data_IF_358902471231
#
_entry.id   IF_358902471231
#
_cell.length_a   1.000
_cell.length_b   1.000
_cell.length_c   1.000
_cell.angle_alpha   90.00
_cell.angle_beta   90.00
_cell.angle_gamma   90.00
#
_symmetry.space_group_name_H-M   'P 1'
#
loop_
_entity.id
_entity.type
_entity.pdbx_description
1 polymer ?
#
# COMPACT_ATOMS: atom_id res chain seq x y z
N UNK A 1 26.12 -5.05 3.08
CA UNK A 1 25.55 -5.69 4.18
C UNK A 1 24.76 -4.46 4.94
N UNK A 2 23.28 -4.58 4.85
CA UNK A 2 22.47 -4.08 5.85
C UNK A 2 22.70 -3.82 7.15
N UNK A 3 21.77 -3.01 8.25
CA UNK A 3 21.92 -3.30 9.89
C UNK A 3 21.13 -4.55 9.67
N UNK A 4 20.03 -4.89 8.68
CA UNK A 4 18.89 -6.20 9.17
C UNK A 4 19.57 -7.19 8.73
N UNK A 5 20.87 -7.51 7.55
CA UNK A 5 21.34 -8.71 7.53
C UNK A 5 22.06 -9.05 8.40
N UNK A 6 23.05 -8.16 9.35
CA UNK A 6 23.57 -8.30 10.50
C UNK A 6 22.97 -9.39 11.53
N UNK A 7 21.61 -8.40 11.86
CA UNK A 7 20.64 -9.06 12.99
C UNK A 7 20.25 -10.26 12.21
N UNK A 8 19.80 -10.55 11.32
CA UNK A 8 19.38 -11.68 10.61
C UNK A 8 20.57 -13.18 10.73
N UNK A 9 22.04 -12.40 10.01
CA UNK A 9 23.01 -13.57 10.36
C UNK A 9 23.04 -13.72 11.80
N UNK A 10 22.97 -12.96 12.64
CA UNK A 10 23.09 -13.36 14.57
C UNK A 10 21.82 -14.45 14.91
N UNK A 11 20.94 -14.20 14.36
CA UNK A 11 19.43 -14.83 14.42
C UNK A 11 19.61 -16.01 13.98
N UNK A 12 19.99 -15.73 12.67
CA UNK A 12 20.24 -17.88 11.99
C UNK A 12 21.45 -18.77 12.55
N UNK A 13 22.39 -17.77 13.44
CA UNK A 13 23.42 -18.57 13.88
C UNK A 13 23.10 -18.98 15.49
N UNK A 14 22.45 -18.37 15.76
CA UNK A 14 21.61 -18.73 17.34
C UNK A 14 20.43 -19.65 17.23
N UNK A 15 19.50 -19.59 16.14
CA UNK A 15 18.35 -20.37 15.89
C UNK A 15 19.26 -21.90 15.42
N UNK A 16 20.57 -21.56 14.63
CA UNK A 16 21.35 -23.07 13.92
C UNK A 16 21.65 -23.62 14.96
N UNK A 17 22.09 -23.16 15.75
CA UNK A 17 22.89 -23.81 17.11
C UNK A 17 22.18 -24.56 17.94
N UNK A 18 20.44 -23.75 17.62
CA UNK A 18 19.67 -24.42 18.85
C UNK A 18 18.62 -25.40 18.27
N UNK A 19 18.60 -25.13 17.16
CA UNK A 19 18.40 -26.55 15.87
C UNK A 19 18.96 -28.00 16.05
N UNK A 20 20.38 -27.42 16.19
CA UNK A 20 21.65 -28.48 16.43
C UNK A 20 21.30 -29.01 17.35
N UNK A 21 20.79 -28.32 18.43
CA UNK A 21 20.61 -29.03 20.21
C UNK A 21 19.24 -30.13 20.01
N UNK A 22 18.19 -29.45 19.22
CA UNK A 22 16.80 -30.01 19.06
C UNK A 22 17.06 -31.10 18.18
N UNK A 23 17.40 -30.98 17.22
CA UNK A 23 17.21 -32.16 16.44
C UNK A 23 16.32 -31.55 15.08
N UNK A 24 16.05 -32.59 14.13
CA UNK A 24 15.08 -32.26 12.91
C UNK A 24 13.93 -32.59 13.31
N UNK A 25 13.97 -33.94 13.92
CA UNK A 25 12.38 -34.15 14.36
C UNK A 25 11.78 -33.32 14.90
N UNK A 26 11.87 -32.85 16.35
CA UNK A 26 11.46 -31.61 16.97
C UNK A 26 11.75 -30.12 16.27
N UNK A 27 12.56 -30.03 15.71
CA UNK A 27 12.35 -28.88 15.03
C UNK A 27 11.52 -28.62 13.98
N UNK A 28 10.58 -29.87 13.56
CA UNK A 28 10.23 -29.89 11.74
C UNK A 28 8.45 -29.93 12.28
N UNK A 29 8.34 -30.46 13.41
CA UNK A 29 7.12 -31.14 14.11
C UNK A 29 6.61 -29.36 14.61
N UNK A 30 8.12 -29.02 15.46
CA UNK A 30 7.25 -27.64 16.22
C UNK A 30 7.48 -26.39 15.12
N UNK A 31 8.18 -26.33 14.44
CA UNK A 31 7.53 -25.67 13.50
C UNK A 31 6.39 -25.73 12.54
N UNK A 32 5.84 -27.30 12.16
CA UNK A 32 4.66 -27.19 11.51
C UNK A 32 3.73 -26.81 12.33
N UNK A 33 3.72 -27.20 13.91
CA UNK A 33 2.41 -26.90 14.77
C UNK A 33 2.35 -25.24 15.30
N UNK A 34 4.04 -24.75 15.41
CA UNK A 34 3.83 -23.04 15.57
C UNK A 34 2.56 -22.72 14.47
N UNK A 35 3.23 -22.85 13.02
CA UNK A 35 2.24 -22.44 11.57
C UNK A 35 0.30 -22.87 11.58
N UNK A 36 0.24 -24.24 11.99
CA UNK A 36 -1.18 -24.77 12.17
C UNK A 36 -1.77 -23.99 13.38
N UNK A 37 -0.80 -23.73 14.61
CA UNK A 37 -1.35 -23.18 15.84
C UNK A 37 -1.61 -21.56 15.33
N UNK A 38 -0.83 -20.82 14.23
CA UNK A 38 -1.22 -19.27 14.35
C UNK A 38 -2.49 -19.19 12.69
N UNK A 39 -2.99 -20.41 11.98
CA UNK A 39 -3.70 -20.68 10.87
C UNK A 39 -5.39 -20.59 11.73
N UNK A 40 -5.23 -21.93 12.75
CA UNK A 40 -6.23 -21.86 13.49
C UNK A 40 -6.46 -20.47 14.56
N UNK A 41 -5.62 -19.47 14.91
CA UNK A 41 -5.97 -18.39 15.60
C UNK A 41 -6.35 -17.37 14.85
N UNK A 42 -5.97 -17.28 13.03
CA UNK A 42 -6.50 -16.35 12.25
C UNK A 42 -7.96 -16.69 12.49
N UNK A 43 -8.24 -18.27 12.28
CA UNK A 43 -10.10 -18.27 12.09
C UNK A 43 -10.62 -18.02 13.58
N UNK A 44 -10.28 -17.94 14.54
CA UNK A 44 -10.51 -18.13 16.10
C UNK A 44 -10.41 -17.09 16.70
N UNK A 45 -9.60 -16.13 16.83
CA UNK A 45 -8.97 -14.81 16.92
C UNK A 45 -10.61 -13.87 16.57
N UNK A 46 -10.78 -13.53 15.68
CA UNK A 46 -11.63 -12.64 14.90
C UNK A 46 -13.17 -12.89 15.52
N UNK A 47 -13.14 -14.45 15.84
CA UNK A 47 -14.86 -15.12 15.95
C UNK A 47 -14.83 -14.34 17.55
N UNK A 48 -13.76 -14.62 17.99
CA UNK A 48 -13.80 -14.37 19.50
C UNK A 48 -13.27 -12.74 20.00
N UNK A 49 -12.73 -12.06 19.58
CA UNK A 49 -13.09 -10.46 19.08
C UNK A 49 -14.04 -9.88 18.97
N UNK A 50 -15.30 -10.71 18.10
CA UNK A 50 -16.65 -10.13 17.71
C UNK A 50 -16.97 -9.99 19.11
N UNK A 51 -16.73 -10.51 20.15
CA UNK A 51 -17.83 -10.13 21.21
C UNK A 51 -17.40 -8.87 22.10
N UNK A 52 -16.53 -7.97 21.85
CA UNK A 52 -15.65 -6.86 22.03
C UNK A 52 -16.58 -5.77 21.56
N UNK A 53 -16.85 -4.43 22.24
CA UNK A 53 -16.90 -3.31 21.42
C UNK A 53 -16.16 -2.41 21.02
N UNK A 54 -15.02 -2.51 21.46
CA UNK A 54 -14.24 -1.32 21.23
C UNK A 54 -13.05 -2.26 19.94
N UNK A 55 -13.08 -1.36 19.36
CA UNK A 55 -11.96 -1.38 18.05
C UNK A 55 -10.40 -2.52 18.10
N UNK A 56 -9.68 -1.57 19.26
CA UNK A 56 -8.83 -1.52 19.62
C UNK A 56 -8.47 -2.76 20.11
N UNK A 57 -9.73 -3.01 20.97
CA UNK A 57 -9.58 -4.18 21.94
C UNK A 57 -9.48 -5.77 20.84
N UNK A 58 -10.46 -5.40 20.43
CA UNK A 58 -10.34 -6.72 19.46
C UNK A 58 -9.70 -6.82 18.52
N UNK A 59 -8.77 -5.82 17.57
CA UNK A 59 -7.40 -6.22 16.92
C UNK A 59 -6.67 -6.53 18.61
N UNK A 60 -6.27 -6.02 19.65
CA UNK A 60 -5.42 -6.52 20.65
C UNK A 60 -6.15 -8.48 20.86
N UNK A 61 -7.15 -8.70 21.37
CA UNK A 61 -7.64 -10.05 21.37
C UNK A 61 -7.28 -10.82 19.82
N UNK A 62 -7.46 -10.75 18.94
CA UNK A 62 -7.16 -11.30 17.62
C UNK A 62 -5.90 -11.93 17.48
N UNK A 63 -4.69 -10.57 18.04
CA UNK A 63 -3.44 -11.10 18.14
C UNK A 63 -3.04 -11.91 18.51
N UNK A 64 -3.45 -11.83 20.57
CA UNK A 64 -3.46 -12.97 21.64
C UNK A 64 -3.74 -13.94 21.05
N UNK A 65 -4.89 -14.37 20.50
CA UNK A 65 -5.67 -15.35 20.32
C UNK A 65 -4.19 -16.22 19.05
N UNK A 66 -4.11 -15.21 18.07
CA UNK A 66 -3.33 -15.76 16.87
C UNK A 66 -1.70 -16.36 17.43
N UNK A 67 -1.41 -15.50 18.26
CA UNK A 67 -0.15 -15.89 19.02
C UNK A 67 -0.16 -16.67 19.81
N UNK A 68 -1.27 -16.79 21.00
CA UNK A 68 -1.18 -18.07 21.65
C UNK A 68 -1.75 -19.48 21.63
N UNK A 69 -2.58 -19.70 19.82
CA UNK A 69 -2.29 -20.64 19.79
C UNK A 69 -1.30 -21.22 18.92
N UNK A 70 -0.72 -19.84 18.16
CA UNK A 70 0.33 -20.85 17.64
C UNK A 70 1.74 -21.46 18.61
N UNK A 71 2.14 -20.70 19.89
CA UNK A 71 2.62 -20.94 21.17
C UNK A 71 2.47 -22.45 21.71
N UNK A 72 1.07 -22.49 21.71
CA UNK A 72 0.67 -23.99 22.33
C UNK A 72 0.78 -24.61 20.98
N UNK A 73 0.24 -25.05 19.93
CA UNK A 73 0.27 -25.51 18.55
C UNK A 73 1.89 -25.76 18.72
N UNK A 74 3.06 -25.22 18.59
CA UNK A 74 4.75 -25.36 18.79
C UNK A 74 4.39 -26.14 19.57
N UNK A 75 4.54 -26.12 20.88
CA UNK A 75 4.07 -26.63 22.32
C UNK A 75 3.78 -28.03 22.14
N UNK A 76 2.78 -28.16 21.77
CA UNK A 76 1.97 -29.64 21.40
C UNK A 76 3.21 -30.67 20.73
N UNK A 77 3.37 -29.74 19.17
CA UNK A 77 3.89 -30.46 18.18
C UNK A 77 5.36 -30.94 18.39
N UNK A 78 6.10 -29.97 19.68
CA UNK A 78 7.60 -30.36 20.05
C UNK A 78 7.37 -31.27 20.83
N UNK A 79 6.08 -31.44 22.02
CA UNK A 79 6.29 -32.55 22.93
C UNK A 79 6.19 -33.79 22.09
N UNK A 80 5.35 -33.88 21.12
CA UNK A 80 5.26 -35.25 20.10
C UNK A 80 6.28 -35.43 19.57
N UNK A 81 7.29 -34.69 19.06
CA UNK A 81 8.74 -34.49 18.43
C UNK A 81 9.67 -35.24 19.48
N UNK A 82 9.96 -35.02 20.29
CA UNK A 82 10.61 -35.30 21.92
C UNK A 82 10.36 -36.89 22.08
N UNK A 83 9.00 -37.14 21.81
CA UNK A 83 8.75 -38.70 22.11
C UNK A 83 9.03 -39.16 20.70
N UNK A 84 8.68 -39.01 19.51
CA UNK A 84 9.16 -39.48 18.32
C UNK A 84 10.85 -39.68 17.89
N UNK A 85 11.85 -38.35 18.41
CA UNK A 85 13.26 -38.46 18.82
C UNK A 85 13.97 -38.93 19.80
N UNK A 86 13.05 -39.51 20.89
CA UNK A 86 13.62 -40.51 21.51
C UNK A 86 13.91 -42.23 20.81
N UNK A 87 12.94 -42.41 20.11
CA UNK A 87 13.39 -43.83 19.00
C UNK A 87 14.47 -43.85 18.55
N UNK A 88 15.32 -42.85 17.86
CA UNK A 88 16.67 -42.45 17.25
C UNK A 88 17.72 -42.74 18.22
N UNK A 89 17.87 -43.95 18.35
CA UNK A 89 18.90 -44.13 19.48
C UNK A 89 20.79 -44.63 18.72
N UNK A 90 20.91 -44.79 17.43
CA UNK A 90 21.99 -44.69 16.94
C UNK A 90 22.86 -43.55 16.53
N UNK A 91 23.97 -43.63 16.80
CA UNK A 91 24.78 -41.69 17.46
C UNK A 91 25.11 -41.58 15.61
N UNK A 92 24.84 -42.13 14.34
CA UNK A 92 25.00 -41.30 13.00
C UNK A 92 23.56 -41.17 12.37
N UNK A 93 22.50 -41.86 13.17
CA UNK A 93 21.33 -40.83 12.98
C UNK A 93 20.62 -39.99 13.46
N UNK A 94 21.53 -40.02 15.13
CA UNK A 94 21.01 -38.59 16.03
C UNK A 94 22.23 -37.59 15.15
N UNK A 95 23.70 -37.50 14.93
CA UNK A 95 24.37 -36.73 13.87
C UNK A 95 23.16 -36.44 13.15
N UNK A 96 23.06 -37.13 11.92
CA UNK A 96 21.73 -36.72 11.13
C UNK A 96 20.68 -36.12 11.35
N UNK A 97 19.73 -36.04 12.18
CA UNK A 97 18.73 -35.50 13.13
C UNK A 97 19.52 -34.14 13.62
N UNK A 98 20.44 -33.89 14.19
CA UNK A 98 21.19 -32.21 14.78
C UNK A 98 21.26 -31.82 13.45
N UNK A 99 22.06 -32.01 12.32
CA UNK A 99 22.58 -31.43 11.68
C UNK A 99 21.16 -31.15 10.72
N UNK A 100 19.95 -31.79 10.88
CA UNK A 100 19.14 -31.08 9.66
C UNK A 100 18.46 -30.81 10.86
N UNK A 101 18.29 -30.41 11.92
CA UNK A 101 17.64 -29.61 12.87
C UNK A 101 17.98 -28.43 12.94
N UNK A 102 19.27 -27.94 12.10
CA UNK A 102 19.99 -26.84 12.08
C UNK A 102 19.51 -26.04 10.69
N UNK A 103 19.73 -27.04 9.60
CA UNK A 103 18.79 -26.28 8.46
C UNK A 103 17.11 -25.83 8.83
N UNK A 104 16.56 -27.10 9.65
CA UNK A 104 15.21 -26.77 10.13
C UNK A 104 14.82 -25.09 10.48
N UNK A 105 15.83 -25.11 11.47
CA UNK A 105 15.78 -23.70 12.15
C UNK A 105 16.11 -22.96 11.44
N UNK A 106 17.23 -22.77 10.47
CA UNK A 106 17.42 -21.92 9.85
C UNK A 106 16.56 -21.19 8.66
N UNK A 107 15.84 -22.30 8.08
CA UNK A 107 14.95 -22.13 7.12
C UNK A 107 13.33 -21.43 8.16
N UNK A 108 12.97 -21.94 9.29
CA UNK A 108 12.10 -21.20 10.19
C UNK A 108 12.16 -19.67 9.88
N UNK A 109 14.00 -19.27 10.93
CA UNK A 109 14.00 -18.00 11.26
C UNK A 109 13.79 -17.14 9.75
N UNK A 110 14.67 -17.77 8.51
CA UNK A 110 14.42 -17.13 7.01
C UNK A 110 12.84 -16.63 6.92
N UNK A 111 12.19 -17.99 7.18
CA UNK A 111 10.82 -17.84 6.73
C UNK A 111 10.19 -16.41 7.76
N UNK A 112 10.19 -16.43 9.28
CA UNK A 112 9.49 -15.86 10.05
C UNK A 112 10.14 -13.96 9.17
N UNK A 113 11.48 -14.23 9.36
CA UNK A 113 12.30 -12.71 9.10
C UNK A 113 11.63 -12.33 7.74
N UNK A 114 11.07 -12.90 6.38
CA UNK A 114 10.40 -12.58 5.52
C UNK A 114 9.48 -12.34 5.75
N UNK A 115 8.69 -13.10 6.66
CA UNK A 115 7.20 -12.14 6.79
C UNK A 115 7.34 -11.25 7.88
N UNK A 116 8.38 -11.09 8.44
CA UNK A 116 7.91 -9.69 9.24
C UNK A 116 8.49 -8.67 8.28
N UNK A 117 9.36 -8.88 7.74
CA UNK A 117 10.10 -8.14 6.82
C UNK A 117 9.55 -7.17 5.78
N UNK A 118 8.49 -7.59 5.18
CA UNK A 118 6.71 -7.36 4.49
C UNK A 118 6.45 -5.95 4.64
N UNK A 119 5.69 -6.11 5.99
CA UNK A 119 5.31 -4.41 6.32
C UNK A 119 6.42 -3.56 6.64
N UNK A 120 7.48 -4.12 7.33
CA UNK A 120 8.73 -3.10 7.58
C UNK A 120 9.65 -2.59 6.66
N UNK A 121 9.37 -2.84 5.61
CA UNK A 121 9.77 -2.05 4.25
C UNK A 121 9.12 -1.50 3.57
N UNK A 122 7.90 -1.36 4.00
CA UNK A 122 6.83 -0.05 3.40
C UNK A 122 6.63 0.89 4.84
N UNK A 123 7.11 0.38 5.91
CA UNK A 123 7.46 1.73 7.24
C UNK A 123 7.62 3.14 7.35
N UNK A 124 7.25 4.16 7.75
CA UNK A 124 7.18 5.23 7.85
C UNK A 124 9.12 5.64 8.60
N UNK A 125 9.78 4.62 8.90
CA UNK A 125 10.67 4.98 9.37
C UNK A 125 12.36 4.84 7.82
N UNK A 126 12.24 6.05 7.37
CA UNK A 126 13.60 5.92 5.92
C UNK A 126 14.72 4.97 6.06
N UNK A 127 14.95 4.91 7.08
CA UNK A 127 16.61 4.01 7.47
C UNK A 127 15.83 2.42 8.03
N UNK A 128 15.33 2.27 8.41
CA UNK A 128 14.29 0.91 8.40
C UNK A 128 14.34 0.19 7.40
N UNK A 129 12.80 1.01 6.17
CA UNK A 129 12.72 0.81 5.09
C UNK A 129 13.94 0.54 4.35
N UNK A 130 14.69 1.27 4.04
CA UNK A 130 16.24 1.44 3.50
C UNK A 130 16.75 0.03 3.31
N UNK A 131 16.86 -0.18 5.27
CA UNK A 131 17.80 -1.04 5.50
C UNK A 131 17.09 -2.76 4.42
N UNK A 132 15.63 -2.49 4.91
CA UNK A 132 14.89 -4.28 4.34
C UNK A 132 15.10 -3.80 3.01
N UNK A 133 15.02 -3.13 2.34
CA UNK A 133 15.11 -2.82 0.60
C UNK A 133 16.65 -3.24 0.13
N UNK A 134 17.41 -3.05 1.02
CA UNK A 134 19.22 -3.37 0.49
C UNK A 134 19.23 -4.46 1.15
N UNK A 135 18.73 -5.98 1.34
CA UNK A 135 19.02 -6.72 2.35
C UNK A 135 19.58 -7.67 1.39
N UNK A 136 20.61 -8.16 1.20
CA UNK A 136 21.16 -9.48 0.34
C UNK A 136 20.22 -10.69 0.94
N UNK A 137 20.22 -10.74 2.47
CA UNK A 137 19.87 -12.18 2.64
C UNK A 137 18.20 -11.83 2.46
N UNK A 138 17.67 -11.53 2.29
CA UNK A 138 15.74 -11.49 2.07
C UNK A 138 16.02 -11.24 0.45
N UNK A 139 16.37 -10.91 0.18
CA UNK A 139 16.40 -11.35 -1.75
C UNK A 139 16.55 -12.45 -2.11
N UNK A 140 17.64 -13.40 -1.25
CA UNK A 140 18.16 -14.78 -1.58
C UNK A 140 16.55 -15.34 -1.30
N UNK A 141 15.80 -15.36 -0.19
CA UNK A 141 14.92 -15.85 0.23
C UNK A 141 13.79 -15.80 -0.58
N UNK A 142 13.66 -14.37 -1.29
CA UNK A 142 12.39 -14.20 -2.32
C UNK A 142 12.54 -14.94 -3.63
N UNK A 143 13.82 -15.13 -4.59
CA UNK A 143 14.20 -15.89 -5.11
C UNK A 143 13.69 -16.90 -4.95
N UNK A 144 13.48 -18.22 -3.51
CA UNK A 144 13.74 -19.24 -3.80
C UNK A 144 12.56 -19.69 -3.49
N UNK A 145 11.68 -18.79 -2.74
CA UNK A 145 10.16 -19.15 -2.69
C UNK A 145 9.31 -19.32 -3.50
N UNK A 146 8.56 -20.33 -3.25
CA UNK A 146 7.56 -21.11 -4.64
C UNK A 146 6.91 -19.85 -4.91
N UNK A 147 5.85 -19.66 -6.16
CA UNK A 147 5.05 -18.20 -6.38
C UNK A 147 3.82 -18.59 -5.60
N UNK A 148 3.02 -19.02 -4.82
CA UNK A 148 2.25 -19.20 -4.61
C UNK A 148 2.59 -18.36 -2.60
N UNK A 149 3.89 -18.48 -2.43
CA UNK A 149 3.72 -17.77 -1.03
C UNK A 149 4.60 -16.14 -1.92
N UNK A 150 4.53 -15.86 -2.92
CA UNK A 150 4.92 -14.41 -3.05
C UNK A 150 3.68 -13.89 -3.60
N UNK A 151 2.62 -14.54 -3.99
CA UNK A 151 1.00 -14.08 -4.38
C UNK A 151 0.99 -13.56 -2.86
N UNK A 152 1.07 -14.46 -1.68
CA UNK A 152 0.40 -14.26 -0.48
C UNK A 152 1.30 -12.77 0.07
N UNK A 153 2.44 -12.64 -0.19
CA UNK A 153 3.32 -11.76 0.82
C UNK A 153 3.14 -10.64 -0.14
N UNK A 154 2.74 -10.42 -2.27
CA UNK A 154 2.13 -9.43 -2.32
C UNK A 154 0.67 -9.29 -1.94
N UNK A 155 -0.17 -9.94 -1.51
CA UNK A 155 -1.71 -9.30 -0.96
C UNK A 155 -0.93 -9.01 0.07
N UNK A 156 -0.43 -9.41 1.38
CA UNK A 156 0.50 -8.62 2.17
C UNK A 156 0.01 -7.19 2.27
N UNK A 157 1.52 -7.06 0.81
CA UNK A 157 1.77 -5.96 0.68
C UNK A 157 1.10 -4.37 0.70
N UNK A 158 -0.22 -5.05 -0.59
CA UNK A 158 -1.05 -4.35 -0.83
C UNK A 158 -1.96 -3.98 0.19
N UNK A 159 -2.41 -4.70 1.16
CA UNK A 159 -3.02 -4.39 2.59
C UNK A 159 -2.74 -3.36 3.20
N UNK A 160 -1.10 -3.38 3.18
CA UNK A 160 -0.64 -2.20 4.09
C UNK A 160 -0.17 -0.96 2.84
N UNK A 161 -0.37 -0.96 1.71
CA UNK A 161 0.08 0.02 1.11
C UNK A 161 -1.27 0.68 0.77
N UNK A 162 -2.40 0.21 1.22
CA UNK A 162 -3.74 1.24 1.17
C UNK A 162 -3.79 2.28 2.79
N UNK A 163 -3.19 1.64 3.55
CA UNK A 163 -3.00 2.47 4.31
C UNK A 163 -2.16 4.45 4.41
N UNK A 164 -2.29 4.76 3.00
CA UNK A 164 -1.87 6.03 2.48
C UNK A 164 -3.44 6.61 1.90
N UNK A 165 -4.46 5.70 2.25
CA UNK A 165 -5.68 6.71 1.71
C UNK A 165 -6.67 7.18 2.87
N UNK A 166 -7.30 8.09 2.38
CA UNK A 166 -8.60 7.81 3.07
C UNK A 166 -9.79 7.12 3.36
N UNK A 167 -10.31 7.06 4.31
CA UNK A 167 -11.42 5.91 4.38
C UNK A 167 -12.69 6.47 3.69
N UNK A 168 -13.18 6.14 2.70
CA UNK A 168 -13.91 6.38 2.11
C UNK A 168 -15.48 5.60 1.72
N UNK A 169 -15.48 4.90 2.43
CA UNK A 169 -16.58 3.75 2.09
C UNK A 169 -17.24 3.74 3.78
N UNK A 170 -16.31 3.71 4.80
CA UNK A 170 -16.37 3.74 6.47
C UNK A 170 -16.22 2.18 6.46
N UNK A 171 -15.09 2.17 7.42
CA UNK A 171 -14.60 0.34 7.86
C UNK A 171 -15.25 -0.77 7.66
N UNK A 172 -16.53 -0.67 6.93
CA UNK A 172 -17.41 -2.02 6.99
C UNK A 172 -18.36 -2.34 5.89
N UNK A 173 -18.33 -1.97 5.10
CA UNK A 173 -19.01 -2.40 3.52
C UNK A 173 -18.32 -2.66 2.63
N UNK A 174 -18.72 -3.88 2.38
CA UNK A 174 -17.70 -4.35 1.14
C UNK A 174 -17.82 -3.70 -0.43
N UNK A 175 -16.53 -4.02 -1.46
CA UNK A 175 -16.81 -2.98 -2.38
C UNK A 175 -17.78 -3.93 -3.17
N UNK A 176 -19.04 -3.26 -3.66
CA UNK A 176 -19.51 -3.79 -4.42
C UNK A 176 -19.68 -3.02 -5.59
N UNK A 177 -18.22 -3.34 -6.58
CA UNK A 177 -18.15 -2.52 -8.22
C UNK A 177 -18.84 -3.61 -9.01
N UNK A 178 -19.39 -3.12 -10.52
CA UNK A 178 -20.02 -3.55 -11.14
C UNK A 178 -18.79 -4.12 -12.27
N UNK A 179 -18.44 -5.70 -12.08
CA UNK A 179 -17.89 -6.26 -13.21
C UNK A 179 -17.76 -5.46 -14.42
N UNK A 180 -16.57 -5.28 -14.79
CA UNK A 180 -16.27 -5.09 -16.80
C UNK A 180 -14.89 -5.82 -17.25
N UNK A 181 -14.82 -5.98 -17.87
CA UNK A 181 -13.83 -6.84 -18.64
C UNK A 181 -12.35 -6.33 -18.54
N UNK A 182 -11.05 -6.99 -18.35
CA UNK A 182 -10.18 -6.37 -18.11
C UNK A 182 -9.58 -4.92 -19.00
N UNK A 183 -8.94 -3.90 -18.49
CA UNK A 183 -8.28 -3.34 -18.91
C UNK A 183 -7.36 -3.47 -20.38
N UNK A 184 -7.04 -2.79 -21.41
CA UNK A 184 -6.45 -3.27 -22.10
C UNK A 184 -4.72 -2.98 -22.26
N UNK A 185 -4.44 -3.62 -22.40
CA UNK A 185 -2.60 -3.26 -21.77
C UNK A 185 -1.65 -2.67 -22.26
N UNK A 186 -2.01 -2.32 -23.97
CA UNK A 186 -1.79 -1.81 -24.58
C UNK A 186 -1.49 -0.37 -24.84
N UNK A 187 -3.06 0.20 -23.77
CA UNK A 187 -2.94 1.79 -23.19
C UNK A 187 -1.78 2.49 -22.57
N UNK A 188 -0.79 1.53 -21.68
CA UNK A 188 0.46 2.04 -21.01
C UNK A 188 1.41 2.49 -22.02
N UNK A 189 1.15 2.00 -23.25
CA UNK A 189 2.65 2.22 -24.22
C UNK A 189 2.02 3.24 -25.04
N UNK A 190 0.97 4.02 -25.08
CA UNK A 190 0.19 4.98 -25.78
C UNK A 190 0.67 6.54 -26.12
N UNK A 191 0.62 6.59 -27.06
CA UNK A 191 1.43 8.50 -27.46
C UNK A 191 0.50 9.14 -26.58
N UNK A 192 -0.56 8.82 -25.84
CA UNK A 192 -1.16 9.73 -24.69
C UNK A 192 -0.18 9.71 -23.13
N UNK A 193 0.11 8.55 -23.07
CA UNK A 193 0.83 8.23 -22.11
C UNK A 193 2.17 9.60 -21.97
N UNK A 194 3.07 9.17 -23.63
CA UNK A 194 4.16 10.17 -23.77
C UNK A 194 3.94 11.41 -23.51
N UNK A 195 2.62 12.01 -23.86
CA UNK A 195 2.10 13.11 -24.31
C UNK A 195 2.31 13.44 -22.61
N UNK A 196 0.86 13.25 -21.92
CA UNK A 196 0.84 13.43 -20.68
C UNK A 196 2.28 13.60 -19.53
N UNK A 197 2.91 12.72 -19.65
CA UNK A 197 4.26 12.64 -18.82
C UNK A 197 5.00 13.98 -18.55
N UNK A 198 4.73 14.92 -19.69
CA UNK A 198 4.97 16.50 -19.46
C UNK A 198 4.23 17.67 -18.65
N UNK A 199 3.04 16.94 -18.43
CA UNK A 199 2.12 17.77 -17.42
C UNK A 199 1.67 16.86 -15.94
N UNK A 200 2.30 15.13 -16.11
CA UNK A 200 1.97 15.03 -14.74
C UNK A 200 3.03 15.35 -13.81
N UNK A 201 2.84 15.84 -12.60
CA UNK A 201 3.74 15.87 -11.66
C UNK A 201 3.63 15.07 -10.64
N UNK A 202 5.32 15.18 -10.06
CA UNK A 202 5.07 14.27 -8.61
C UNK A 202 4.68 15.61 -7.54
N UNK A 203 4.06 15.48 -6.40
CA UNK A 203 3.48 16.55 -5.54
C UNK A 203 4.54 15.71 -3.93
N UNK A 204 5.35 16.85 -3.72
CA UNK A 204 6.31 16.80 -2.57
C UNK A 204 5.74 17.71 -1.36
N UNK A 205 5.30 17.46 -0.26
CA UNK A 205 5.06 17.65 0.65
C UNK A 205 5.98 18.07 2.30
N UNK A 206 6.43 18.75 2.87
CA UNK A 206 6.72 19.28 4.23
C UNK A 206 5.93 19.09 5.21
N UNK A 207 5.63 18.39 5.66
CA UNK A 207 4.76 18.37 7.13
C UNK A 207 5.17 17.91 8.49
N UNK A 208 5.73 19.12 9.18
CA UNK A 208 6.27 18.49 10.04
C UNK A 208 6.01 18.36 11.30
N UNK A 209 5.29 18.50 11.62
CA UNK A 209 3.94 18.44 12.92
C UNK A 209 3.13 16.85 12.28
N UNK A 210 3.28 16.38 11.55
CA UNK A 210 2.49 15.64 11.22
C UNK A 210 3.69 13.57 11.10
N UNK A 211 5.11 14.57 11.34
CA UNK A 211 6.63 13.50 11.38
C UNK A 211 6.60 13.05 9.88
N UNK A 212 5.44 13.83 9.08
CA UNK A 212 5.76 12.65 7.45
C UNK A 212 6.49 13.45 6.29
N UNK A 213 6.79 13.24 5.44
CA UNK A 213 6.88 13.94 4.21
C UNK A 213 5.91 13.15 3.54
N UNK A 214 4.95 13.84 2.77
CA UNK A 214 4.19 13.59 2.14
C UNK A 214 4.09 13.76 0.17
N UNK A 215 3.91 12.30 -0.20
CA UNK A 215 4.15 12.70 -1.39
C UNK A 215 2.95 11.74 -2.21
N UNK A 216 2.68 12.68 -3.48
CA UNK A 216 1.48 12.50 -4.19
C UNK A 216 1.66 12.75 -6.03
N UNK A 217 0.58 12.66 -6.77
CA UNK A 217 0.74 13.09 -7.99
C UNK A 217 -0.35 14.05 -7.99
N UNK A 218 0.14 14.98 -8.90
CA UNK A 218 -0.61 15.85 -9.73
C UNK A 218 -0.70 16.24 -11.31
N UNK A 219 -1.86 17.00 -11.85
CA UNK A 219 -1.20 17.38 -12.85
C UNK A 219 -1.80 18.83 -13.16
N UNK A 220 -1.00 19.09 -14.46
CA UNK A 220 -0.85 20.75 -14.79
C UNK A 220 -2.56 20.56 -15.61
N UNK A 221 -3.53 21.43 -14.90
CA UNK A 221 -4.66 21.33 -15.62
C UNK A 221 -5.18 22.92 -15.94
N UNK A 222 -3.90 24.44 -15.74
CA UNK A 222 -3.86 25.37 -16.17
C UNK A 222 -2.79 26.19 -16.53
N UNK A 223 -2.01 26.87 -16.87
CA UNK A 223 -0.96 27.66 -16.82
C UNK A 223 -0.64 27.89 -15.21
N UNK A 224 0.51 27.35 -15.00
CA UNK A 224 1.08 27.34 -13.60
C UNK A 224 0.43 26.63 -12.97
N UNK A 225 -0.95 25.75 -12.92
CA UNK A 225 -1.84 25.23 -11.87
C UNK A 225 -1.78 24.04 -11.81
N UNK A 226 -1.74 23.39 -10.68
CA UNK A 226 -1.64 21.74 -10.39
C UNK A 226 -2.64 21.64 -9.72
N UNK A 227 -3.33 20.60 -10.08
CA UNK A 227 -4.54 19.77 -9.61
C UNK A 227 -3.89 18.45 -8.57
N UNK A 228 -4.22 18.17 -7.44
CA UNK A 228 -4.60 17.54 -6.38
C UNK A 228 -5.21 17.22 -5.46
N UNK A 229 -5.05 16.19 -4.77
CA UNK A 229 -5.89 15.75 -3.64
C UNK A 229 -6.00 16.60 -2.68
N UNK A 230 -6.55 17.08 -1.70
CA UNK A 230 -6.46 17.63 -0.51
C UNK A 230 -5.23 16.96 0.50
N UNK A 231 -5.46 15.52 0.67
CA UNK A 231 -4.86 14.82 1.88
C UNK A 231 -3.20 15.07 1.69
N UNK A 232 -3.29 15.13 -0.21
CA UNK A 232 -1.45 14.84 -0.37
C UNK A 232 -1.40 16.10 0.09
N UNK A 233 -1.86 17.06 0.47
CA UNK A 233 -0.86 19.00 1.11
C UNK A 233 -1.66 19.19 2.27
N UNK A 234 -2.60 18.35 3.08
CA UNK A 234 -2.71 18.29 4.36
C UNK A 234 -2.11 18.41 5.55
N UNK A 235 -1.63 19.64 6.11
CA UNK A 235 -0.86 19.90 7.34
C UNK A 235 -0.03 20.42 6.76
N UNK A 236 0.80 20.35 5.43
CA UNK A 236 2.09 21.21 4.68
C UNK A 236 2.43 22.68 4.94
N UNK A 237 3.69 22.71 5.10
CA UNK A 237 3.87 24.22 5.46
C UNK A 237 4.73 24.71 4.37
N UNK A 238 4.84 23.95 3.89
CA UNK A 238 5.60 23.68 1.85
C UNK A 238 5.28 23.15 1.37
N UNK A 239 4.94 23.38 0.00
CA UNK A 239 4.54 22.04 -1.38
C UNK A 239 5.68 22.47 -2.60
N UNK A 240 5.97 21.24 -2.74
CA UNK A 240 6.81 21.51 -4.05
C UNK A 240 6.38 20.46 -4.87
N UNK A 241 6.87 20.68 -6.45
CA UNK A 241 5.87 19.52 -7.37
C UNK A 241 7.47 19.44 -8.13
N UNK A 242 7.63 17.50 -8.53
CA UNK A 242 8.71 17.69 -9.64
C UNK A 242 8.14 17.40 -10.96
N UNK A 243 8.59 18.40 -11.94
CA UNK A 243 8.58 17.65 -13.43
C UNK A 243 9.52 17.33 -14.09
N UNK A 244 9.16 16.52 -14.10
CA UNK A 244 10.97 15.49 -15.14
C UNK A 244 12.17 15.49 -14.59
N UNK A 245 11.98 15.40 -13.56
CA UNK A 245 13.26 15.54 -12.58
C UNK A 245 13.93 16.57 -11.74
N UNK A 246 12.85 18.00 -12.03
CA UNK A 246 13.24 19.30 -11.78
C UNK A 246 12.13 19.80 -11.09
N UNK A 247 12.28 20.46 -10.06
CA UNK A 247 11.59 20.68 -8.76
C UNK A 247 11.13 22.33 -8.97
N UNK A 248 10.13 22.35 -8.69
CA UNK A 248 9.68 23.86 -8.44
C UNK A 248 9.09 24.02 -7.41
N UNK A 249 8.79 25.31 -6.41
CA UNK A 249 8.03 25.59 -5.79
C UNK A 249 6.80 25.84 -6.06
N UNK A 250 5.36 25.22 -5.06
CA UNK A 250 4.30 25.78 -5.17
C UNK A 250 3.37 26.69 -3.61
N UNK A 251 2.72 27.06 -4.23
CA UNK A 251 1.63 27.41 -2.86
C UNK A 251 0.59 26.68 -3.16
N UNK A 252 -0.19 26.43 -1.91
CA UNK A 252 -1.73 25.81 -1.46
C UNK A 252 -2.68 26.93 -1.92
N UNK A 253 -3.07 27.25 -2.94
CA UNK A 253 -4.34 28.33 -3.51
C UNK A 253 -5.55 28.16 -3.42
N UNK A 254 -6.13 26.48 -3.40
CA UNK A 254 -7.09 25.97 -3.04
C UNK A 254 -6.92 24.98 -2.43
N UNK A 255 -7.74 24.61 -1.63
CA UNK A 255 -7.84 23.59 -0.57
C UNK A 255 -9.45 23.22 0.18
N UNK A 256 -9.89 22.28 -0.88
CA UNK A 256 -11.20 21.44 -0.37
C UNK A 256 -11.50 20.19 0.13
N UNK A 257 -11.68 20.13 1.30
CA UNK A 257 -11.53 18.92 2.11
C UNK A 257 -12.69 17.87 1.85
N UNK A 258 -13.81 18.57 1.42
CA UNK A 258 -14.79 18.15 1.33
C UNK A 258 -14.81 17.35 0.25
N UNK A 259 -14.22 17.87 -1.15
CA UNK A 259 -13.85 17.37 -2.57
C UNK A 259 -12.37 16.10 -2.44
N UNK A 260 -11.77 16.66 -1.18
CA UNK A 260 -10.06 15.63 -1.18
C UNK A 260 -9.87 16.28 -2.72
N UNK A 261 -9.84 18.16 -2.92
CA UNK A 261 -9.29 18.27 -4.26
C UNK A 261 -8.47 19.95 -3.35
N UNK A 262 -7.25 20.02 -4.09
CA UNK A 262 -6.28 21.15 -3.88
C UNK A 262 -5.81 21.51 -5.25
N UNK A 263 -5.52 22.45 -4.98
CA UNK A 263 -4.91 23.55 -6.45
C UNK A 263 -3.53 24.15 -6.16
N UNK A 264 -2.87 23.55 -6.50
CA UNK A 264 -1.66 24.44 -6.02
C UNK A 264 -1.06 25.34 -7.14
N UNK A 265 -0.31 26.59 -6.74
CA UNK A 265 -0.04 27.65 -7.67
C UNK A 265 1.30 27.40 -8.02
N UNK A 266 2.14 27.25 -9.26
CA UNK A 266 3.66 26.78 -9.57
C UNK A 266 3.92 27.82 -10.38
N UNK A 267 4.32 28.69 -10.13
CA UNK A 267 5.18 29.76 -10.96
C UNK A 267 5.94 28.80 -12.07
N UNK A 268 6.16 29.58 -13.28
CA UNK A 268 6.74 28.97 -15.06
C UNK A 268 7.06 27.57 -14.58
N UNK A 269 5.97 26.71 -14.18
CA UNK A 269 6.05 25.56 -14.48
C UNK A 269 5.57 24.98 -15.97
N UNK A 270 6.62 24.49 -16.62
CA UNK A 270 7.04 24.43 -18.00
C UNK A 270 5.74 23.62 -18.55
N UNK A 271 5.12 22.89 -18.11
CA UNK A 271 4.09 21.95 -18.29
C UNK A 271 2.53 22.14 -19.26
N UNK A 272 2.46 21.68 -20.30
CA UNK A 272 1.34 22.13 -21.26
C UNK A 272 -0.15 22.07 -20.28
N UNK A 273 -0.78 22.55 -20.23
CA UNK A 273 -2.18 21.93 -19.27
C UNK A 273 -3.20 20.81 -20.15
N UNK A 274 -3.53 20.07 -19.12
CA UNK A 274 -4.39 18.66 -19.47
C UNK A 274 -6.18 19.27 -19.14
N UNK A 275 -6.76 18.91 -20.04
CA UNK A 275 -7.92 19.33 -20.63
C UNK A 275 -8.90 18.74 -20.50
N UNK A 276 -10.00 18.56 -19.03
CA UNK A 276 -11.50 18.28 -18.50
C UNK A 276 -11.62 17.62 -19.78
N UNK A 277 -12.46 16.39 -19.27
CA UNK A 277 -13.49 15.74 -20.71
C UNK A 277 -14.82 16.70 -20.05
N UNK A 278 -15.46 16.88 -21.04
CA UNK A 278 -16.70 17.77 -21.30
C UNK A 278 -17.69 16.76 -20.76
N UNK A 279 -17.90 15.66 -20.83
CA UNK A 279 -18.58 14.43 -20.30
C UNK A 279 -18.14 13.45 -19.56
N UNK A 280 -19.19 12.88 -19.21
CA UNK A 280 -18.89 11.52 -18.04
C UNK A 280 -18.43 10.09 -18.73
N UNK A 281 -17.38 9.54 -18.86
CA UNK A 281 -17.59 8.19 -19.47
C UNK A 281 -18.28 7.01 -19.33
N UNK A 282 -18.68 6.13 -19.99
CA UNK A 282 -19.53 5.11 -19.33
C UNK A 282 -19.06 4.04 -18.98
N UNK A 283 -19.75 2.88 -18.34
CA UNK A 283 -19.14 1.83 -18.02
C UNK A 283 -18.54 1.00 -19.19
N UNK A 284 -17.25 0.49 -18.46
CA UNK A 284 -16.67 0.15 -19.97
C UNK A 284 -15.85 0.57 -20.57
N UNK A 285 -15.67 1.93 -20.33
CA UNK A 285 -14.61 2.97 -21.26
C UNK A 285 -13.28 2.84 -20.96
N UNK A 286 -12.20 2.92 -21.98
CA UNK A 286 -10.68 2.73 -21.38
C UNK A 286 -10.58 4.23 -20.78
N UNK A 287 -9.49 4.10 -19.90
CA UNK A 287 -8.72 5.15 -19.04
C UNK A 287 -7.52 4.02 -19.15
N UNK A 288 -6.43 5.82 -18.17
CA UNK A 288 -5.08 5.54 -17.67
C UNK A 288 -5.03 6.35 -16.20
N UNK A 289 -4.42 5.35 -15.49
CA UNK A 289 -3.89 6.38 -14.12
C UNK A 289 -2.81 6.36 -14.18
N UNK A 290 -2.04 7.98 -14.15
CA UNK A 290 -1.07 8.28 -14.82
C UNK A 290 -0.94 9.08 -12.97
N UNK A 291 0.62 8.75 -12.65
CA UNK A 291 0.96 9.01 -11.59
C UNK A 291 2.68 8.86 -10.82
N UNK A 292 2.92 8.62 -9.75
CA UNK A 292 3.91 8.09 -9.29
C UNK A 292 3.64 7.39 -7.73
N UNK A 293 3.39 5.85 -8.20
CA UNK A 293 3.49 5.06 -7.15
C UNK A 293 4.47 5.02 -6.07
N UNK A 294 4.12 5.02 -4.74
CA UNK A 294 4.85 4.22 -3.84
C UNK A 294 6.19 5.36 -3.70
N UNK A 295 6.43 6.71 -4.03
CA UNK A 295 7.14 7.84 -4.14
C UNK A 295 8.17 7.00 -5.87
N UNK A 296 7.50 6.18 -6.45
CA UNK A 296 8.43 5.88 -7.77
C UNK A 296 8.75 6.68 -8.80
N UNK A 297 9.28 6.24 -9.70
CA UNK A 297 9.51 6.93 -11.59
C UNK A 297 7.92 7.45 -11.67
N UNK A 298 7.42 7.83 -12.73
CA UNK A 298 6.43 8.01 -14.03
C UNK A 298 5.58 6.52 -14.10
N UNK A 299 4.60 6.46 -13.59
CA UNK A 299 4.24 4.64 -14.07
C UNK A 299 2.59 4.93 -14.85
N UNK A 300 2.14 4.56 -15.63
CA UNK A 300 0.84 4.39 -16.46
C UNK A 300 0.12 3.28 -15.96
N UNK A 301 -0.87 3.47 -15.43
CA UNK A 301 -1.58 2.05 -15.41
C UNK A 301 -3.01 1.22 -16.37
N UNK A 302 -2.86 0.96 -16.94
CA UNK A 302 -4.42 0.79 -18.06
C UNK A 302 -5.71 0.59 -16.88
N UNK A 303 -7.02 1.18 -16.83
CA UNK A 303 -8.02 1.49 -16.50
C UNK A 303 -9.35 1.08 -17.13
N UNK A 304 -10.47 0.61 -16.40
CA UNK A 304 -11.31 0.18 -17.10
C UNK A 304 -12.72 1.02 -16.34
N UNK A 305 -13.18 1.85 -16.26
CA UNK A 305 -14.86 2.75 -15.84
C UNK A 305 -15.91 1.38 -15.47
N UNK A 306 -16.09 1.16 -14.88
CA UNK A 306 -16.77 0.48 -14.03
C UNK A 306 -18.02 0.82 -13.62
N UNK A 307 -18.16 1.91 -13.05
CA UNK A 307 -19.48 2.61 -12.47
C UNK A 307 -18.90 4.39 -12.52
N UNK A 308 -20.38 5.02 -12.52
CA UNK A 308 -20.13 6.39 -12.12
C UNK A 308 -21.02 6.55 -11.27
N UNK A 309 -21.04 7.49 -10.05
CA UNK A 309 -22.28 7.01 -8.58
C UNK A 309 -21.44 8.64 -7.62
N UNK A 310 -22.87 9.00 -7.34
CA UNK A 310 -22.75 9.98 -5.98
C UNK A 310 -22.63 8.29 -4.50
N UNK A 311 -21.29 9.04 -3.83
CA UNK A 311 -20.83 7.96 -2.80
C UNK A 311 -21.01 9.23 -1.53
N UNK A 312 -21.86 8.55 -0.59
CA UNK A 312 -21.42 9.21 1.03
C UNK A 312 -20.13 8.53 1.36
N UNK A 313 -19.67 9.35 2.35
CA UNK A 313 -18.84 8.79 2.68
C UNK A 313 -17.86 10.09 3.79
N UNK A 314 -16.55 9.31 5.17
CA UNK A 314 -16.10 10.33 5.81
C UNK A 314 -15.50 11.49 4.74
N UNK A 315 -15.50 12.89 5.21
CA UNK A 315 -14.53 13.94 4.67
C UNK A 315 -12.34 13.34 5.26
N UNK A 316 -11.70 14.13 4.65
CA UNK A 316 -10.71 13.36 4.16
C UNK A 316 -10.01 13.84 6.40
N UNK A 317 -11.20 14.20 7.28
CA UNK A 317 -10.62 14.15 8.50
C UNK A 317 -11.09 13.58 9.22
N UNK A 318 -12.19 12.35 8.66
CA UNK A 318 -13.28 12.24 9.52
C UNK A 318 -14.00 12.60 10.15
N UNK A 319 -14.36 14.04 10.11
CA UNK A 319 -14.95 15.04 10.55
C UNK A 319 -16.60 14.94 10.60
N UNK A 320 -16.88 14.94 9.19
CA UNK A 320 -18.15 14.47 8.79
C UNK A 320 -18.15 13.53 7.55
N UNK A 321 -20.09 13.12 6.97
CA UNK A 321 -20.25 12.86 6.11
C UNK A 321 -20.13 13.63 4.78
N UNK A 322 -19.70 13.39 3.66
CA UNK A 322 -20.27 14.11 2.55
C UNK A 322 -20.17 13.14 0.84
N UNK A 323 -21.19 14.21 0.20
CA UNK A 323 -21.17 13.12 -0.93
C UNK A 323 -21.09 13.79 -2.16
N UNK A 324 -19.85 12.56 -2.57
CA UNK A 324 -18.74 13.18 -3.77
C UNK A 324 -19.39 12.26 -5.37
N UNK A 325 -19.75 13.13 -6.04
CA UNK A 325 -19.40 12.00 -7.76
C UNK A 325 -18.32 11.26 -7.92
N UNK A 326 -18.15 9.83 -8.07
CA UNK A 326 -16.85 9.46 -8.59
C UNK A 326 -17.03 8.36 -9.70
N UNK A 327 -16.03 8.10 -10.25
CA UNK A 327 -15.65 6.94 -10.75
C UNK A 327 -15.41 5.82 -9.99
N UNK A 328 -15.95 4.52 -10.08
CA UNK A 328 -15.61 3.33 -9.77
C UNK A 328 -14.35 2.46 -11.28
N UNK A 329 -13.55 2.69 -10.88
CA UNK A 329 -12.69 1.77 -12.10
C UNK A 329 -12.06 0.40 -11.62
N UNK A 330 -11.52 -0.10 -12.78
CA UNK A 330 -10.75 -1.74 -12.86
C UNK A 330 -9.44 -1.43 -13.29
N UNK A 331 -8.69 -1.01 -11.98
CA UNK A 331 -6.91 -0.89 -12.14
C UNK A 331 -6.70 -0.91 -10.73
N UNK A 332 -5.15 -1.17 -10.70
CA UNK A 332 -4.04 -1.39 -9.91
C UNK A 332 -3.71 0.36 -9.30
N UNK A 333 -4.57 0.74 -8.23
CA UNK A 333 -4.46 1.79 -7.77
C UNK A 333 -3.71 1.84 -6.79
N UNK A 334 -2.60 2.21 -6.27
CA UNK A 334 -1.53 2.37 -4.79
C UNK A 334 -1.10 3.75 -4.26
N UNK A 335 -1.20 3.58 -3.05
CA UNK A 335 -0.58 5.06 -2.69
C UNK A 335 0.90 5.25 -3.63
N UNK A 336 0.64 7.31 -3.69
CA UNK A 336 1.32 7.98 -4.93
C UNK A 336 0.17 8.09 -6.08
N UNK A 337 -0.08 7.39 -6.11
CA UNK A 337 -1.37 7.99 -7.13
C UNK A 337 -2.46 9.12 -6.93
N UNK A 338 -2.52 9.03 -6.00
CA UNK A 338 -3.25 10.25 -5.18
C UNK A 338 -3.30 11.43 -5.60
N UNK A 339 -3.95 12.26 -6.32
CA UNK A 339 -4.12 13.60 -6.79
C UNK A 339 -3.52 13.19 -8.45
N UNK A 340 -3.37 11.93 -8.55
CA UNK A 340 -2.55 12.01 -10.31
C UNK A 340 -4.33 11.76 -11.13
N UNK A 341 -4.04 12.26 -12.81
CA UNK A 341 -5.29 12.23 -13.30
C UNK A 341 -5.65 10.94 -13.94
N UNK A 342 -6.84 10.46 -13.80
CA UNK A 342 -7.37 9.45 -14.19
C UNK A 342 -8.25 10.14 -16.25
N UNK A 343 -7.16 9.80 -17.17
CA UNK A 343 -7.22 9.96 -18.35
C UNK A 343 -8.12 9.09 -19.48
N UNK A 344 -8.65 9.53 -20.15
CA UNK A 344 -9.42 8.96 -21.51
C UNK A 344 -8.48 8.52 -22.47
N UNK A 345 -8.72 7.56 -23.25
CA UNK A 345 -7.66 7.10 -24.49
C UNK A 345 -7.51 8.22 -25.28
N UNK A 346 -8.02 9.28 -25.15
CA UNK A 346 -7.59 10.48 -26.21
C UNK A 346 -7.16 11.86 -25.40
N UNK A 347 -6.86 11.26 -24.00
CA UNK A 347 -6.25 12.36 -23.00
C UNK A 347 -7.21 13.30 -22.55
N UNK A 348 -7.84 13.10 -22.27
CA UNK A 348 -9.11 13.77 -21.90
C UNK A 348 -8.76 13.47 -20.34
N UNK A 349 -8.82 14.63 -19.44
CA UNK A 349 -8.75 14.21 -17.82
C UNK A 349 -10.42 13.97 -17.76
N UNK A 350 -10.46 12.70 -17.05
CA UNK A 350 -11.70 12.18 -16.79
C UNK A 350 -12.08 12.62 -15.14
N UNK A 351 -11.29 12.54 -14.79
CA UNK A 351 -10.96 12.97 -12.59
C UNK A 351 -9.84 12.42 -12.61
N UNK A 352 -9.78 12.74 -11.42
CA UNK A 352 -8.24 12.59 -10.25
C UNK A 352 -8.54 11.44 -9.19
N UNK A 353 -7.70 10.78 -9.48
CA UNK A 353 -7.70 9.44 -8.57
C UNK A 353 -7.08 9.86 -7.03
N UNK A 354 -7.88 9.19 -6.06
CA UNK A 354 -8.05 9.41 -4.78
C UNK A 354 -8.01 8.25 -3.36
N UNK A 355 -8.30 7.25 -4.22
CA UNK A 355 -8.48 6.05 -2.89
C UNK A 355 -8.70 4.82 -4.01
N UNK A 356 -8.00 3.93 -3.34
CA UNK A 356 -8.43 2.60 -3.72
C UNK A 356 -8.95 1.24 -2.57
N UNK A 357 -10.20 0.32 -2.77
CA UNK A 357 -10.47 -0.34 -2.57
C UNK A 357 -9.61 -1.33 -1.40
N UNK A 358 -9.90 -1.16 -0.31
CA UNK A 358 -9.08 -2.09 0.78
C UNK A 358 -9.52 -3.60 0.97
N UNK A 359 -10.36 -3.95 0.25
CA UNK A 359 -10.46 -5.39 0.06
C UNK A 359 -10.49 -5.89 -1.56
N UNK A 360 -10.16 -5.07 -2.50
CA UNK A 360 -10.13 -5.70 -3.94
C UNK A 360 -9.18 -4.60 -4.59
N UNK A 361 -7.86 -5.63 -4.95
CA UNK A 361 -6.32 -4.72 -5.43
C UNK A 361 -6.66 -4.17 -6.78
N UNK A 362 -7.90 -4.54 -7.59
CA UNK A 362 -7.92 -3.86 -8.69
C UNK A 362 -9.40 -2.93 -8.75
N UNK A 363 -9.62 -2.12 -7.53
CA UNK A 363 -11.13 -1.48 -7.29
C UNK A 363 -9.96 -0.15 -7.31
N UNK A 364 -10.12 0.83 -8.21
CA UNK A 364 -10.19 1.96 -7.40
C UNK A 364 -11.03 3.18 -7.81
N UNK A 365 -10.77 4.49 -7.06
CA UNK A 365 -11.68 5.33 -7.31
C UNK A 365 -11.06 7.44 -8.00
N UNK A 366 -11.33 7.67 -8.36
CA UNK A 366 -11.41 8.87 -8.96
C UNK A 366 -12.77 10.01 -8.92
N UNK A 367 -12.23 10.99 -8.12
CA UNK A 367 -13.39 12.29 -8.24
C UNK A 367 -13.43 12.86 -9.95
N UNK A 368 -15.00 12.77 -10.24
CA UNK A 368 -15.19 12.93 -11.53
C UNK A 368 -14.39 14.66 -11.85
N UNK A 369 -14.04 14.68 -13.32
CA UNK A 369 -14.02 15.81 -13.24
C UNK A 369 -15.55 16.99 -13.58
N UNK A 370 -16.29 16.85 -13.32
CA UNK A 370 -17.65 17.26 -13.17
C UNK A 370 -17.42 17.88 -11.51
N UNK A 371 -17.01 16.90 -10.45
CA UNK A 371 -17.12 17.18 -9.22
C UNK A 371 -15.67 18.07 -9.14
N UNK A 372 -14.54 17.82 -9.68
CA UNK A 372 -13.38 18.56 -9.37
C UNK A 372 -13.54 19.79 -10.31
N UNK A 373 -15.24 20.32 -10.90
CA UNK A 373 -14.38 21.96 -11.97
C UNK A 373 -15.00 22.95 -11.20
N UNK A 374 -15.69 22.58 -9.79
CA UNK A 374 -15.64 24.11 -9.05
C UNK A 374 -14.36 24.38 -8.34
N UNK A 375 -13.85 23.48 -8.08
CA UNK A 375 -12.64 23.67 -7.23
C UNK A 375 -11.53 24.20 -8.55
N UNK A 376 -11.45 23.22 -9.41
CA UNK A 376 -10.54 24.27 -10.50
C UNK A 376 -10.53 25.28 -11.10
N UNK A 377 -12.29 26.13 -11.55
CA UNK A 377 -12.45 27.10 -11.92
C UNK A 377 -12.31 28.31 -10.35
N UNK A 378 -12.23 27.86 -9.38
CA UNK A 378 -11.75 28.97 -7.75
C UNK A 378 -10.45 29.12 -8.01
N UNK A 379 -9.73 27.79 -8.05
CA UNK A 379 -8.45 28.10 -8.03
C UNK A 379 -7.04 28.80 -9.63
N UNK A 380 -8.00 28.61 -10.91
CA UNK A 380 -7.38 29.28 -11.94
C UNK A 380 -6.80 30.24 -11.96
N UNK A 381 -7.33 31.48 -10.88
CA UNK A 381 -6.81 32.96 -10.99
C UNK A 381 -5.90 33.00 -9.79
N UNK A 382 -6.15 32.06 -8.74
CA UNK A 382 -5.59 32.72 -7.21
C UNK A 382 -4.33 32.16 -7.45
N UNK A 383 -3.21 33.22 -6.61
CA UNK A 383 -1.98 33.61 -6.59
C UNK A 383 -2.24 33.61 -4.84
N UNK A 384 -3.19 33.76 -4.11
CA UNK A 384 -2.81 33.64 -2.33
C UNK A 384 -2.85 32.27 -1.78
N UNK A 385 -1.71 31.71 -0.99
CA UNK A 385 -1.80 30.66 -0.30
C UNK A 385 -2.78 30.35 0.83
N UNK A 386 -3.11 29.62 0.94
CA UNK A 386 -4.26 28.95 1.86
C UNK A 386 -3.53 28.11 2.93
N UNK A 387 -4.25 28.21 4.17
CA UNK A 387 -4.14 26.65 5.15
C UNK A 387 -4.63 25.40 4.49
N UNK A 388 -3.89 24.54 4.82
CA UNK A 388 -3.86 22.88 4.67
C UNK A 388 -4.41 22.42 5.47
N UNK A 389 -4.93 23.06 6.53
CA UNK A 389 -5.81 22.47 8.14
C UNK A 389 -4.88 21.40 8.53
N UNK A 390 -5.14 20.50 9.01
CA UNK A 390 -4.58 19.25 10.64
C UNK A 390 -3.50 18.15 9.42
N UNK A 391 -3.41 17.27 10.37
CA UNK A 391 -2.67 16.35 9.67
C UNK A 391 -4.08 14.93 9.91
N UNK A 392 -3.77 14.32 8.81
CA UNK A 392 -4.59 13.29 8.23
C UNK A 392 -4.46 11.78 8.72
#
# INVERSE_FOLDING_TARGET
MSAVDLVLLLLMLVFAISGYRQGFVIGALSFSGFFLGALLGLQVGPLIARQFVDSGTRVLISLVAVFGLAVLGQAVAGWLGSNLRAAITGPTARKIDDVGGAFVSLFAVMLVAWLVAVPLGSSSLPWLASSVRNSAVLTVVDRILPDKAQELSAALRDTVDTNGFPDVFGDLAPTRARQVSPPDPALAGSQVVANSQRSVVKVLGAAPSCSRRIEGSGFVYADDRVMTNAHVVAGTRSVSVELRGERYDGEVVVYDPDRDLAVLYVPDLPGPSMRFAAGQAGTGADAIVLGFPLDGPYDARPARVRDVDRITGPDIYSSGDVTREIYTIRALVRSGNSGGPLVSANGLVLGVIFAAAADDPNTGFAVTAEEARPVALAGAERTQEVGTGECT
#
